data_IF_637493641913
#
_entry.id   IF_637493641913
#
_cell.length_a   1.000
_cell.length_b   1.000
_cell.length_c   1.000
_cell.angle_alpha   90.00
_cell.angle_beta   90.00
_cell.angle_gamma   90.00
#
_symmetry.space_group_name_H-M   'P 1'
#
loop_
_entity.id
_entity.type
_entity.pdbx_description
1 polymer ?
#
# COMPACT_ATOMS: atom_id res chain seq x y z
N UNK A 1 -6.94 2.10 -14.82
CA UNK A 1 -6.45 2.02 -13.49
C UNK A 1 -5.85 2.90 -12.97
N UNK A 2 -5.71 3.51 -11.70
CA UNK A 2 -5.29 4.82 -11.19
C UNK A 2 -3.15 4.30 -10.78
N UNK A 3 -2.58 5.14 -10.70
CA UNK A 3 -1.09 5.32 -10.70
C UNK A 3 -0.78 4.24 -9.01
N UNK A 4 -1.45 4.67 -8.22
CA UNK A 4 -1.23 3.53 -6.97
C UNK A 4 -1.96 1.99 -6.97
N UNK A 5 -2.47 1.65 -8.29
CA UNK A 5 -2.95 0.44 -8.36
C UNK A 5 -2.10 -0.44 -9.78
N UNK A 6 -1.13 0.93 -10.37
CA UNK A 6 -0.33 -0.38 -11.39
C UNK A 6 1.02 -0.09 -10.25
N UNK A 7 1.48 0.53 -9.74
CA UNK A 7 2.95 0.31 -8.53
C UNK A 7 2.80 -0.65 -7.65
N UNK A 8 0.79 -0.73 -7.17
CA UNK A 8 0.32 -2.22 -6.22
C UNK A 8 1.19 -3.55 -7.13
N UNK A 9 0.29 -3.46 -7.78
CA UNK A 9 0.69 -4.39 -8.84
C UNK A 9 2.28 -4.74 -9.69
N UNK A 10 2.82 -4.29 -9.04
CA UNK A 10 4.30 -4.37 -9.30
C UNK A 10 5.37 -4.47 -8.25
N UNK A 11 4.36 -4.45 -7.28
CA UNK A 11 4.78 -4.86 -5.97
C UNK A 11 5.86 -3.86 -5.36
N UNK A 12 5.53 -2.38 -6.15
CA UNK A 12 6.44 -1.30 -5.09
C UNK A 12 5.61 -0.59 -4.28
N UNK A 13 5.24 -1.43 -3.43
CA UNK A 13 4.53 -0.59 -2.28
C UNK A 13 4.74 0.28 -1.58
N UNK A 14 5.74 0.94 -1.61
CA UNK A 14 6.23 2.66 -0.87
C UNK A 14 5.80 3.47 -1.98
N UNK A 15 5.47 3.36 -3.23
CA UNK A 15 4.73 3.94 -4.40
C UNK A 15 3.62 3.94 -4.25
N UNK A 16 2.98 2.78 -4.60
CA UNK A 16 1.73 3.00 -4.41
C UNK A 16 1.08 3.45 -3.43
N UNK A 17 1.39 3.43 -2.28
CA UNK A 17 1.19 4.12 -0.82
C UNK A 17 1.16 5.47 -0.83
N UNK A 18 2.34 6.24 -1.98
CA UNK A 18 2.54 7.70 -1.81
C UNK A 18 1.26 8.18 -3.17
N UNK A 19 1.31 7.48 -3.67
CA UNK A 19 0.36 7.63 -4.80
C UNK A 19 -1.82 7.49 -4.60
N UNK A 20 -1.53 6.28 -3.52
CA UNK A 20 -3.00 6.68 -2.92
C UNK A 20 -3.23 7.39 -1.72
N UNK A 21 -2.19 7.88 -1.55
CA UNK A 21 -2.36 8.93 -0.01
C UNK A 21 -2.46 10.19 -0.94
N UNK A 22 -1.56 10.62 -1.87
CA UNK A 22 -2.40 12.00 -2.77
C UNK A 22 -3.60 11.58 -3.46
N UNK A 23 -4.30 10.54 -4.15
CA UNK A 23 -5.29 10.42 -4.35
C UNK A 23 -6.43 10.56 -3.27
N UNK A 24 -6.05 10.28 -1.70
CA UNK A 24 -6.80 10.57 -0.81
C UNK A 24 -7.15 12.04 -0.19
N UNK A 25 -5.78 12.68 -0.50
CA UNK A 25 -6.22 13.78 -0.24
C UNK A 25 -7.34 14.92 -1.52
N UNK A 26 -7.27 14.46 -2.68
CA UNK A 26 -8.19 14.81 -3.30
C UNK A 26 -9.76 14.49 -3.54
N UNK A 27 -9.71 12.58 -2.75
CA UNK A 27 -11.09 12.30 -2.63
C UNK A 27 -11.16 11.67 -1.08
N UNK A 28 -11.50 12.15 0.41
CA UNK A 28 -11.21 11.97 1.35
C UNK A 28 -12.06 10.88 1.67
N UNK A 29 -12.72 10.75 0.90
CA UNK A 29 -14.45 9.70 1.74
C UNK A 29 -14.06 8.39 0.84
N UNK A 30 -13.05 8.34 -0.17
CA UNK A 30 -13.15 7.25 -1.27
C UNK A 30 -12.53 6.15 -0.58
N UNK A 31 -13.60 5.14 -0.37
CA UNK A 31 -13.82 3.49 0.55
C UNK A 31 -12.61 2.87 -0.02
N UNK A 32 -12.71 2.68 -1.78
CA UNK A 32 -11.57 2.14 -2.18
C UNK A 32 -9.78 2.62 -1.91
N UNK A 33 -9.56 4.06 -1.69
CA UNK A 33 -8.20 4.01 -1.49
C UNK A 33 -8.09 3.69 -0.06
N UNK A 34 -8.89 3.85 0.70
CA UNK A 34 -8.65 3.26 2.30
C UNK A 34 -8.60 1.96 2.13
N UNK A 35 -9.25 1.42 1.46
CA UNK A 35 -8.85 -0.04 1.45
C UNK A 35 -7.82 -0.40 0.59
N UNK A 36 -7.12 0.33 -0.42
CA UNK A 36 -5.97 -0.13 -0.74
C UNK A 36 -5.16 0.22 0.30
N UNK A 37 -4.85 0.98 0.85
CA UNK A 37 -3.81 1.81 1.77
C UNK A 37 -3.93 0.85 3.07
N UNK A 38 -5.09 -0.52 3.33
CA UNK A 38 -4.96 -1.10 4.39
C UNK A 38 -4.91 -2.30 4.13
N UNK A 39 -4.75 -2.82 3.08
CA UNK A 39 -3.94 -3.61 2.45
C UNK A 39 -2.04 -3.79 1.99
N UNK A 40 -2.21 -2.54 1.76
CA UNK A 40 -0.64 -2.11 2.19
C UNK A 40 0.05 -2.22 3.22
N UNK A 41 -0.64 -1.66 4.45
CA UNK A 41 -0.60 -1.90 5.65
C UNK A 41 -0.09 -3.10 6.53
N UNK A 42 -1.10 -4.45 5.70
CA UNK A 42 -0.71 -5.74 6.37
C UNK A 42 -0.42 -6.21 5.87
N UNK A 43 0.66 -5.89 4.58
CA UNK A 43 1.87 -6.28 3.43
C UNK A 43 2.78 -5.86 3.99
N UNK A 44 3.29 -4.74 4.08
CA UNK A 44 4.15 -4.23 4.88
C UNK A 44 4.27 -5.30 6.26
N UNK A 45 3.40 -5.09 7.51
CA UNK A 45 3.84 -5.99 8.80
C UNK A 45 4.12 -7.55 8.24
N UNK A 46 3.49 -8.03 7.01
CA UNK A 46 4.17 -9.24 7.20
C UNK A 46 5.43 -9.64 6.45
N UNK A 47 5.86 -8.58 5.57
CA UNK A 47 7.27 -8.67 5.26
C UNK A 47 8.00 -8.64 6.66
N UNK A 48 7.61 -7.77 7.72
CA UNK A 48 8.31 -7.41 8.40
C UNK A 48 8.61 -8.76 9.18
N UNK A 49 7.63 -8.93 9.84
CA UNK A 49 7.65 -10.93 10.47
C UNK A 49 8.38 -11.66 9.61
N UNK A 50 8.45 -11.62 8.44
CA UNK A 50 9.02 -12.46 7.92
C UNK A 50 10.67 -12.36 7.88
N UNK A 51 11.04 -10.94 7.51
CA UNK A 51 12.64 -10.78 7.85
C UNK A 51 13.00 -10.62 8.98
N UNK A 52 12.13 -10.27 10.27
CA UNK A 52 12.58 -11.05 11.54
C UNK A 52 12.97 -12.35 11.79
N UNK A 53 11.93 -12.58 11.01
CA UNK A 53 12.08 -14.67 11.22
C UNK A 53 13.40 -15.34 10.39
N UNK A 54 13.74 -14.32 9.30
CA UNK A 54 14.85 -14.95 8.90
C UNK A 54 16.24 -14.56 9.12
N UNK A 55 16.16 -13.87 10.36
CA UNK A 55 17.52 -12.98 11.32
C UNK A 55 18.08 -13.41 12.47
N UNK A 56 16.87 -14.56 12.94
CA UNK A 56 16.60 -15.75 13.86
C UNK A 56 17.06 -16.79 13.86
#
# INVERSE_FOLDING_TARGET
MNMGGIQHIKGNYVSARAYYEKALQLVPDSKLLKENLAKLDRLEKRLQEVREKDQT
#
